data_IF_324839001180
#
_entry.id   IF_324839001180
#
_cell.length_a   1.000
_cell.length_b   1.000
_cell.length_c   1.000
_cell.angle_alpha   90.00
_cell.angle_beta   90.00
_cell.angle_gamma   90.00
#
_symmetry.space_group_name_H-M   'P 1'
#
loop_
_entity.id
_entity.type
_entity.pdbx_description
1 polymer ?
#
# COMPACT_ATOMS: atom_id res chain seq x y z
N UNK A 1 -10.16 -21.12 10.64
CA UNK A 1 -9.99 -19.52 10.26
C UNK A 1 -9.49 -19.80 11.45
N UNK A 2 -8.21 -18.96 11.64
CA UNK A 2 -7.12 -19.13 13.09
C UNK A 2 -6.89 -17.78 13.80
N UNK A 3 -7.14 -17.77 14.89
CA UNK A 3 -7.15 -16.51 15.27
C UNK A 3 -6.24 -15.60 15.01
N UNK A 4 -4.86 -16.04 14.86
CA UNK A 4 -3.58 -14.85 14.05
C UNK A 4 -4.40 -13.98 12.65
N UNK A 5 -5.62 -14.31 11.83
CA UNK A 5 -5.73 -13.66 10.86
C UNK A 5 -6.80 -12.61 11.40
N UNK A 6 -7.65 -12.69 12.22
CA UNK A 6 -8.36 -12.16 12.88
C UNK A 6 -7.74 -11.04 13.38
N UNK A 7 -6.46 -10.50 13.87
CA UNK A 7 -5.71 -9.96 14.36
C UNK A 7 -5.07 -8.66 13.33
N UNK A 8 -4.57 -9.09 12.28
CA UNK A 8 -4.10 -8.29 11.45
C UNK A 8 -5.02 -7.71 10.82
N UNK A 9 -6.57 -8.32 10.46
CA UNK A 9 -7.91 -7.10 9.97
C UNK A 9 -8.22 -6.24 10.74
N UNK A 10 -7.88 -6.52 11.98
CA UNK A 10 -8.15 -5.86 12.90
C UNK A 10 -7.29 -4.29 12.95
N UNK A 11 -6.05 -4.55 12.91
CA UNK A 11 -4.89 -3.55 13.22
C UNK A 11 -5.18 -2.39 12.01
N UNK A 12 -5.30 -2.93 10.16
CA UNK A 12 -5.63 -2.28 9.09
C UNK A 12 -6.84 -1.21 9.11
N UNK A 13 -8.08 -1.86 9.71
CA UNK A 13 -9.15 -0.80 10.35
C UNK A 13 -8.86 -0.06 11.51
N UNK A 14 -7.70 -0.37 12.47
CA UNK A 14 -7.28 0.71 13.15
C UNK A 14 -6.23 1.54 12.97
N UNK A 15 -5.51 1.41 12.27
CA UNK A 15 -4.66 1.99 11.41
C UNK A 15 -5.31 3.29 10.31
N UNK A 16 -6.37 2.87 9.35
CA UNK A 16 -6.53 3.97 8.68
C UNK A 16 -7.92 4.69 9.45
N UNK A 17 -7.84 4.18 10.71
CA UNK A 17 -9.12 5.15 11.81
C UNK A 17 -8.01 6.17 12.20
N UNK A 18 -6.78 5.92 12.69
CA UNK A 18 -5.95 6.80 13.51
C UNK A 18 -5.03 7.93 12.50
N UNK A 19 -4.60 7.29 11.26
CA UNK A 19 -3.74 8.02 10.70
C UNK A 19 -5.06 8.11 9.08
N UNK A 20 -6.18 9.00 9.36
CA UNK A 20 -6.68 9.99 8.14
C UNK A 20 -5.98 10.44 7.21
N UNK A 21 -5.71 9.72 6.04
CA UNK A 21 -4.83 10.48 4.91
C UNK A 21 -5.56 12.17 4.80
N UNK A 22 -4.80 12.58 4.88
CA UNK A 22 -4.96 14.51 4.87
C UNK A 22 -5.70 14.99 5.82
N UNK A 23 -4.97 15.08 6.72
CA UNK A 23 -5.80 16.14 8.28
C UNK A 23 -4.83 16.35 9.30
N UNK A 24 -3.56 17.70 8.31
CA UNK A 24 -2.42 18.19 9.35
C UNK A 24 -3.40 18.90 10.50
N UNK A 25 -3.27 18.67 11.89
CA UNK A 25 -2.80 19.46 12.48
C UNK A 25 -4.53 20.26 13.24
N UNK A 26 -5.55 19.50 13.67
CA UNK A 26 -6.13 20.49 14.56
C UNK A 26 -6.08 19.95 16.01
N UNK A 27 -5.37 20.36 16.81
CA UNK A 27 -5.18 19.87 18.47
C UNK A 27 -6.48 21.08 18.96
N UNK A 28 -7.65 21.05 19.10
CA UNK A 28 -8.51 21.57 20.44
C UNK A 28 -8.40 20.28 21.37
N UNK A 29 -7.50 21.15 22.47
CA UNK A 29 -8.22 20.95 23.81
C UNK A 29 -9.06 21.37 24.38
N UNK A 30 -10.19 20.58 24.46
CA UNK A 30 -11.57 20.92 25.41
C UNK A 30 -11.66 20.95 26.54
N UNK A 31 -11.23 22.20 26.93
CA UNK A 31 -11.55 22.32 28.53
C UNK A 31 -12.90 23.46 28.95
N UNK A 32 -13.79 23.10 28.47
CA UNK A 32 -15.11 23.78 28.77
C UNK A 32 -15.66 23.14 30.67
N UNK A 33 -14.84 23.87 31.27
CA UNK A 33 -15.35 24.08 32.34
C UNK A 33 -16.33 25.07 32.76
N UNK A 34 -17.80 24.66 32.88
CA UNK A 34 -18.46 25.97 33.73
C UNK A 34 -19.79 24.69 34.55
N UNK A 35 -20.28 25.46 35.80
CA UNK A 35 -19.78 26.56 37.00
C UNK A 35 -19.71 25.67 37.98
N UNK A 36 -19.74 26.37 39.27
CA UNK A 36 -19.81 26.96 40.83
C UNK A 36 -18.49 27.46 41.31
N UNK A 37 -18.21 28.64 41.57
CA UNK A 37 -18.50 28.90 42.66
C UNK A 37 -18.49 30.81 43.33
N UNK A 38 -19.27 31.26 43.58
CA UNK A 38 -19.23 32.48 44.02
C UNK A 38 -18.37 32.75 44.67
N UNK A 39 -17.40 33.61 44.88
CA UNK A 39 -16.76 34.17 46.19
C UNK A 39 -16.69 35.79 46.06
N UNK A 40 -17.85 36.60 46.65
CA UNK A 40 -17.62 37.90 46.43
C UNK A 40 -16.86 38.71 46.60
N UNK A 41 -17.73 40.28 45.81
CA UNK A 41 -17.08 41.23 46.90
C UNK A 41 -18.55 42.23 45.87
N UNK A 42 -19.38 42.55 46.70
CA UNK A 42 -20.43 43.77 46.56
C UNK A 42 -19.89 45.00 46.38
N UNK A 43 -20.41 45.09 44.55
CA UNK A 43 -20.17 46.44 43.83
C UNK A 43 -21.79 46.68 43.50
N UNK A 44 -22.14 47.84 44.34
CA UNK A 44 -23.91 48.57 43.81
C UNK A 44 -24.38 48.61 42.91
N UNK A 45 -25.57 48.60 42.53
CA UNK A 45 -25.98 48.05 40.90
C UNK A 45 -26.04 49.82 40.84
N UNK A 46 -25.89 50.20 39.45
CA UNK A 46 -26.69 51.29 38.86
C UNK A 46 -28.39 51.13 38.97
N UNK A 47 -28.98 52.32 38.44
CA UNK A 47 -30.59 52.23 38.98
C UNK A 47 -31.17 51.40 37.86
N UNK A 48 -32.16 50.37 38.12
CA UNK A 48 -33.19 50.04 37.36
C UNK A 48 -33.94 50.75 36.16
N UNK A 49 -33.03 50.01 34.90
CA UNK A 49 -34.35 50.24 34.21
C UNK A 49 -35.26 49.27 33.81
N UNK A 50 -36.79 49.73 34.01
CA UNK A 50 -37.76 48.91 34.17
C UNK A 50 -38.10 48.56 32.54
N UNK A 51 -38.54 46.82 32.62
CA UNK A 51 -39.30 46.94 31.57
C UNK A 51 -39.18 45.60 30.55
N UNK A 52 -38.12 45.00 30.91
CA UNK A 52 -37.78 43.50 30.13
C UNK A 52 -37.60 42.35 30.46
N UNK A 53 -38.36 41.01 30.39
CA UNK A 53 -38.03 40.05 31.03
C UNK A 53 -36.48 39.48 30.45
N UNK A 54 -35.13 39.49 31.56
CA UNK A 54 -34.36 39.28 30.77
C UNK A 54 -34.28 37.78 30.67
N UNK A 55 -35.08 36.75 30.85
CA UNK A 55 -35.29 35.15 30.42
C UNK A 55 -35.64 34.68 28.86
N UNK A 56 -35.61 35.73 28.22
CA UNK A 56 -36.76 36.13 26.72
C UNK A 56 -35.32 35.81 26.05
N UNK A 57 -34.21 37.05 26.83
CA UNK A 57 -33.26 37.49 25.64
C UNK A 57 -31.99 36.40 26.21
N UNK A 58 -31.98 35.76 27.15
CA UNK A 58 -31.20 34.26 27.38
C UNK A 58 -31.41 33.04 26.55
N UNK A 59 -32.67 32.83 26.49
CA UNK A 59 -33.12 32.08 25.70
C UNK A 59 -33.41 31.80 24.19
N UNK A 60 -33.45 33.41 23.42
CA UNK A 60 -33.35 33.67 22.05
C UNK A 60 -31.69 33.51 21.55
N UNK A 61 -30.74 34.02 22.61
CA UNK A 61 -29.53 33.68 22.37
C UNK A 61 -28.88 32.16 22.34
N UNK A 62 -29.15 31.68 23.20
CA UNK A 62 -29.18 30.28 23.49
C UNK A 62 -29.59 29.10 22.33
N UNK A 63 -31.02 29.66 21.88
CA UNK A 63 -31.06 28.78 20.67
C UNK A 63 -30.47 29.34 19.46
N UNK A 64 -30.46 30.65 19.37
CA UNK A 64 -29.66 31.46 17.87
C UNK A 64 -27.79 30.48 18.11
N UNK A 65 -27.46 30.25 18.62
CA UNK A 65 -26.12 29.45 19.04
C UNK A 65 -26.21 27.98 19.03
N UNK A 66 -27.45 27.47 19.44
CA UNK A 66 -27.88 25.68 19.04
C UNK A 66 -27.85 26.21 17.80
N UNK A 67 -29.03 26.62 17.05
CA UNK A 67 -29.14 27.00 15.58
C UNK A 67 -27.75 27.31 14.54
N UNK A 68 -27.22 27.88 15.32
CA UNK A 68 -25.71 28.33 14.35
C UNK A 68 -24.80 27.41 14.64
N UNK A 69 -24.57 26.60 16.16
CA UNK A 69 -23.51 25.83 15.74
C UNK A 69 -23.71 24.35 15.53
N UNK A 70 -25.01 23.88 15.95
CA UNK A 70 -25.09 22.47 15.44
C UNK A 70 -25.37 22.34 14.02
N UNK A 71 -25.85 23.27 12.96
CA UNK A 71 -25.45 23.04 11.48
C UNK A 71 -24.30 22.60 11.07
N UNK A 72 -23.23 23.75 11.87
CA UNK A 72 -21.51 24.04 11.59
C UNK A 72 -21.19 22.23 11.81
N UNK A 73 -21.27 22.13 13.19
CA UNK A 73 -21.02 20.39 13.50
C UNK A 73 -21.58 19.53 12.96
N UNK A 74 -22.80 19.22 12.57
CA UNK A 74 -23.62 18.34 11.91
C UNK A 74 -23.34 18.48 10.05
N UNK A 75 -22.51 19.68 9.67
CA UNK A 75 -22.26 20.09 7.74
C UNK A 75 -21.10 19.13 7.82
N UNK A 76 -20.16 18.87 9.37
CA UNK A 76 -18.97 18.81 9.14
C UNK A 76 -18.63 17.03 9.49
N UNK A 77 -19.76 16.40 9.68
CA UNK A 77 -20.28 14.93 10.13
C UNK A 77 -20.74 14.63 8.81
N UNK A 78 -21.68 15.25 7.71
CA UNK A 78 -22.30 14.31 6.69
C UNK A 78 -21.49 14.50 5.46
N UNK A 79 -20.34 14.92 5.49
CA UNK A 79 -19.31 15.25 4.61
C UNK A 79 -18.05 13.68 4.51
N UNK A 80 -18.14 12.82 5.19
CA UNK A 80 -17.24 11.99 5.38
C UNK A 80 -17.34 10.83 4.21
N UNK A 81 -16.97 11.39 2.96
CA UNK A 81 -16.86 10.22 1.79
C UNK A 81 -15.92 9.29 2.28
N UNK A 82 -15.68 7.88 2.33
CA UNK A 82 -14.89 7.29 2.63
C UNK A 82 -13.47 7.04 1.53
N UNK A 83 -12.09 7.67 2.11
CA UNK A 83 -11.22 7.39 1.05
C UNK A 83 -11.13 6.39 0.06
N UNK A 84 -10.73 6.70 -0.83
CA UNK A 84 -10.79 5.43 -1.97
C UNK A 84 -9.42 4.61 -1.76
N UNK A 85 -9.16 3.29 -1.46
CA UNK A 85 -7.84 2.84 -1.35
C UNK A 85 -7.48 2.24 -3.03
N UNK A 86 -5.89 2.73 -2.92
CA UNK A 86 -5.44 2.83 -4.09
C UNK A 86 -3.82 1.52 -3.97
N UNK A 87 -4.33 0.38 -4.66
CA UNK A 87 -3.18 -0.43 -5.18
C UNK A 87 -2.42 -0.91 -5.90
N UNK A 88 -1.02 -1.32 -6.01
CA UNK A 88 -0.20 -1.15 -6.74
C UNK A 88 -0.86 -2.16 -7.96
N UNK A 89 -0.63 -1.78 -9.27
CA UNK A 89 -1.10 -3.12 -9.91
C UNK A 89 0.39 -2.98 -11.27
N UNK A 90 1.16 -3.93 -10.72
CA UNK A 90 2.39 -4.07 -11.34
C UNK A 90 2.15 -5.29 -12.83
N UNK A 91 1.15 -5.62 -13.12
CA UNK A 91 0.82 -5.69 -14.33
C UNK A 91 1.97 -7.58 -14.11
N UNK A 92 1.88 -7.92 -13.17
CA UNK A 92 1.94 -9.64 -13.41
C UNK A 92 0.25 -10.04 -13.04
N UNK A 93 0.29 -11.47 -13.15
CA UNK A 93 -0.73 -12.10 -12.87
C UNK A 93 -1.54 -12.63 -11.45
N UNK A 94 -0.24 -12.93 -10.93
CA UNK A 94 -0.43 -12.99 -9.29
C UNK A 94 -1.31 -12.10 -8.81
N UNK A 95 -0.25 -10.70 -8.71
CA UNK A 95 -0.36 -9.67 -8.01
C UNK A 95 -2.16 -8.94 -8.65
N UNK A 96 -2.17 -9.21 -9.66
CA UNK A 96 -3.97 -9.30 -10.29
C UNK A 96 -5.17 -9.85 -9.06
N UNK A 97 -4.68 -11.05 -9.20
CA UNK A 97 -5.69 -12.11 -8.57
C UNK A 97 -6.00 -11.38 -6.81
N UNK A 98 -4.49 -10.97 -6.44
CA UNK A 98 -4.33 -10.65 -5.40
C UNK A 98 -5.28 -9.62 -4.76
N UNK A 99 -5.16 -8.66 -5.89
CA UNK A 99 -5.47 -7.28 -5.81
C UNK A 99 -7.26 -7.62 -6.14
N UNK A 100 -7.73 -8.53 -6.87
CA UNK A 100 -8.95 -9.02 -6.70
C UNK A 100 -9.76 -9.61 -5.69
N UNK A 101 -8.87 -10.13 -4.91
CA UNK A 101 -9.25 -10.42 -3.47
C UNK A 101 -9.74 -9.56 -2.51
N UNK A 102 -8.37 -8.69 -2.58
CA UNK A 102 -8.91 -7.48 -1.70
C UNK A 102 -9.59 -6.28 -1.78
N UNK A 103 -9.70 -6.51 -3.11
CA UNK A 103 -10.94 -5.79 -3.63
C UNK A 103 -12.10 -5.76 -3.01
N UNK A 104 -12.79 -7.06 -3.20
CA UNK A 104 -14.09 -7.71 -2.85
C UNK A 104 -13.48 -7.97 -1.21
N UNK A 105 -12.89 -8.21 -0.90
CA UNK A 105 -13.10 -8.22 0.98
C UNK A 105 -13.32 -6.51 1.62
N UNK A 106 -12.49 -5.68 0.70
CA UNK A 106 -11.84 -3.92 1.05
C UNK A 106 -13.83 -3.33 0.79
N UNK A 107 -14.37 -4.21 -0.08
CA UNK A 107 -15.47 -3.12 -1.09
C UNK A 107 -16.60 -3.79 -0.32
N UNK A 108 -16.88 -5.15 -0.01
CA UNK A 108 -17.84 -5.76 1.05
C UNK A 108 -17.93 -6.07 1.90
N UNK A 109 -16.60 -6.59 2.87
CA UNK A 109 -16.29 -6.52 3.95
C UNK A 109 -16.09 -5.30 4.96
N UNK A 110 -15.68 -3.85 4.39
CA UNK A 110 -15.06 -2.53 5.06
C UNK A 110 -15.95 -1.43 4.30
N UNK A 111 -16.52 -1.65 3.27
CA UNK A 111 -17.09 -0.52 2.64
C UNK A 111 -16.36 0.52 2.01
N UNK A 112 -15.54 0.59 1.72
CA UNK A 112 -13.88 1.58 1.42
C UNK A 112 -14.23 0.89 -0.28
N UNK A 113 -14.13 1.92 -0.99
CA UNK A 113 -13.51 1.67 -2.66
C UNK A 113 -12.33 1.39 -3.09
N UNK A 114 -12.13 0.38 -3.71
CA UNK A 114 -10.80 0.28 -4.02
C UNK A 114 -10.58 0.59 -6.00
N UNK A 115 -9.19 1.47 -6.15
CA UNK A 115 -8.81 1.46 -7.19
C UNK A 115 -7.19 0.67 -7.85
N UNK A 116 -6.89 -0.06 -8.45
CA UNK A 116 -5.76 -0.01 -8.63
C UNK A 116 -4.99 0.99 -9.86
N UNK A 117 -3.66 0.89 -9.27
CA UNK A 117 -2.78 1.67 -10.45
C UNK A 117 -1.79 1.15 -10.60
N UNK A 118 -1.64 1.74 -12.07
CA UNK A 118 -0.63 1.28 -12.76
C UNK A 118 0.92 2.54 -12.69
N UNK A 119 2.01 2.02 -12.13
CA UNK A 119 2.92 2.62 -11.65
C UNK A 119 4.53 2.22 -11.99
N UNK A 120 5.27 3.43 -12.27
CA UNK A 120 6.28 3.60 -13.06
C UNK A 120 7.23 2.86 -12.31
N UNK A 121 7.18 3.59 -10.68
CA UNK A 121 7.97 3.19 -10.05
C UNK A 121 7.17 2.69 -8.62
N UNK A 122 6.66 1.66 -8.36
CA UNK A 122 6.03 1.20 -7.19
C UNK A 122 6.06 1.88 -5.80
N UNK A 123 7.77 1.78 -5.25
CA UNK A 123 8.78 1.62 -4.58
C UNK A 123 8.49 3.65 -3.77
N UNK A 124 8.65 4.69 -4.61
CA UNK A 124 8.55 5.55 -5.03
C UNK A 124 6.94 6.31 -4.49
N UNK A 125 6.17 6.13 -5.60
CA UNK A 125 4.71 5.94 -5.35
C UNK A 125 3.65 5.42 -4.23
N UNK A 126 4.42 4.38 -3.14
CA UNK A 126 4.32 4.05 -2.06
C UNK A 126 4.90 4.80 -1.23
N UNK A 127 6.04 5.26 -0.71
CA UNK A 127 6.83 6.14 -0.28
C UNK A 127 6.20 7.45 0.18
N UNK A 128 5.97 7.93 -0.88
CA UNK A 128 4.93 9.20 -1.38
C UNK A 128 3.80 9.01 -1.21
N UNK A 129 2.86 8.15 -0.82
CA UNK A 129 1.73 7.77 -0.93
C UNK A 129 1.03 8.39 -2.01
N UNK A 130 1.10 8.08 -3.12
CA UNK A 130 0.35 7.97 -4.42
C UNK A 130 -0.29 6.73 -5.04
N UNK A 131 0.37 5.66 -4.23
CA UNK A 131 -0.37 4.38 -3.77
C UNK A 131 -0.33 3.91 -2.61
N UNK A 132 -1.40 3.48 -2.26
CA UNK A 132 -1.73 3.19 -0.47
C UNK A 132 -1.20 1.83 0.20
N UNK A 133 -1.61 0.93 -0.82
CA UNK A 133 -0.51 -0.46 -0.86
C UNK A 133 0.03 -1.44 -1.65
N UNK A 134 0.69 -2.29 -1.61
CA UNK A 134 0.99 -3.31 -2.80
C UNK A 134 1.23 -4.60 -1.95
N UNK A 135 0.49 -5.85 -2.54
CA UNK A 135 0.60 -6.69 -2.06
C UNK A 135 1.54 -8.07 -2.33
N UNK A 136 1.88 -7.44 -3.71
CA UNK A 136 3.39 -8.22 -3.61
C UNK A 136 4.68 -7.25 -3.83
N UNK A 137 5.51 -6.72 -2.60
CA UNK A 137 6.48 -6.33 -2.99
C UNK A 137 7.75 -6.34 -2.97
N UNK A 138 7.84 -8.00 -3.06
CA UNK A 138 8.94 -9.11 -2.59
C UNK A 138 10.26 -7.94 -2.41
N UNK A 139 10.28 -8.04 -1.34
CA UNK A 139 10.93 -6.92 -0.31
C UNK A 139 12.81 -7.66 -0.56
N UNK A 140 12.64 -9.10 -0.38
CA UNK A 140 14.40 -9.34 -0.68
C UNK A 140 14.84 -9.04 -2.25
N UNK A 141 14.08 -8.43 -2.96
CA UNK A 141 14.72 -7.91 -4.05
C UNK A 141 15.17 -6.39 -3.37
N UNK A 142 14.40 -5.96 -2.81
CA UNK A 142 14.99 -4.62 -2.82
C UNK A 142 14.84 -3.83 -1.64
N UNK A 143 15.96 -4.42 -0.93
CA UNK A 143 16.54 -4.77 1.07
C UNK A 143 16.65 -3.42 1.21
N UNK A 144 17.63 -2.50 0.60
CA UNK A 144 18.13 -1.36 0.62
C UNK A 144 17.41 -0.28 0.87
N UNK A 145 16.53 -0.48 -0.09
CA UNK A 145 15.30 0.36 -0.08
C UNK A 145 14.19 0.48 0.80
N UNK A 146 13.76 -0.95 0.93
CA UNK A 146 12.70 -1.47 1.70
C UNK A 146 12.96 -1.23 4.03
N UNK A 147 14.34 -1.11 4.10
CA UNK A 147 14.96 -1.00 5.22
C UNK A 147 14.50 0.55 5.58
N UNK A 148 15.23 1.41 4.52
CA UNK A 148 15.51 3.10 4.23
C UNK A 148 13.90 3.45 5.04
N UNK A 149 13.04 3.30 3.47
CA UNK A 149 11.61 3.34 4.14
C UNK A 149 10.56 3.19 5.17
N UNK A 150 11.21 2.06 5.77
CA UNK A 150 10.35 1.70 6.90
C UNK A 150 11.30 1.92 8.33
N UNK A 151 12.85 2.47 8.21
CA UNK A 151 12.94 3.20 9.62
C UNK A 151 12.87 5.07 8.92
N UNK A 152 12.44 5.25 8.13
CA UNK A 152 11.90 6.74 7.90
C UNK A 152 10.28 6.74 7.74
N UNK A 153 9.60 5.58 8.87
CA UNK A 153 8.04 5.36 8.83
C UNK A 153 7.26 5.42 7.58
N UNK A 154 7.67 5.10 6.51
CA UNK A 154 7.17 5.61 4.92
C UNK A 154 6.55 4.89 4.54
N UNK A 155 6.87 3.16 4.73
CA UNK A 155 6.74 2.16 4.17
C UNK A 155 6.18 1.09 5.90
N UNK A 156 5.94 0.97 6.01
CA UNK A 156 5.12 -0.89 7.62
C UNK A 156 4.99 -1.81 6.29
N UNK A 157 5.07 -3.10 7.14
CA UNK A 157 4.70 -4.22 6.47
C UNK A 157 3.37 -4.71 7.57
N UNK A 158 1.99 -4.82 6.83
CA UNK A 158 0.89 -5.80 7.31
C UNK A 158 0.87 -6.65 7.80
N UNK A 159 0.97 -7.44 6.99
CA UNK A 159 1.35 -8.94 6.89
C UNK A 159 1.77 -10.05 5.64
N UNK A 160 2.41 -10.98 5.76
CA UNK A 160 3.12 -11.84 4.51
C UNK A 160 1.83 -12.74 4.16
N UNK A 161 1.60 -12.49 2.94
CA UNK A 161 0.58 -13.22 1.86
C UNK A 161 1.47 -14.51 1.80
N UNK A 162 2.72 -14.51 1.21
CA UNK A 162 3.62 -15.37 0.63
C UNK A 162 4.84 -16.42 1.94
N UNK A 163 4.75 -17.50 2.20
CA UNK A 163 5.35 -18.20 3.10
C UNK A 163 6.27 -18.18 1.90
N UNK A 164 7.50 -16.92 2.16
CA UNK A 164 9.37 -17.02 1.61
C UNK A 164 9.04 -18.07 0.23
N UNK A 165 8.45 -16.95 -0.96
CA UNK A 165 8.54 -17.83 -1.89
C UNK A 165 10.21 -17.58 -2.70
N UNK A 166 10.66 -19.12 -3.27
CA UNK A 166 11.39 -18.89 -3.60
C UNK A 166 11.42 -18.32 -5.60
N UNK A 167 12.54 -17.90 -5.70
CA UNK A 167 12.53 -17.14 -6.94
C UNK A 167 14.14 -18.22 -7.53
N UNK A 168 13.86 -18.61 -8.87
CA UNK A 168 14.92 -19.79 -9.55
C UNK A 168 14.42 -19.51 -10.66
N UNK A 169 15.76 -20.27 -11.45
CA UNK A 169 15.81 -20.44 -12.75
C UNK A 169 15.18 -21.78 -13.31
N UNK A 170 14.93 -21.95 -14.13
CA UNK A 170 13.88 -23.31 -14.15
C UNK A 170 14.38 -23.50 -15.79
N UNK A 171 14.17 -24.81 -16.32
CA UNK A 171 14.56 -25.34 -17.72
C UNK A 171 13.27 -26.61 -17.56
N UNK A 172 12.75 -26.76 -18.64
CA UNK A 172 11.76 -27.94 -18.87
C UNK A 172 12.32 -29.48 -18.52
N UNK A 173 11.61 -30.17 -17.20
CA UNK A 173 11.97 -31.21 -16.53
C UNK A 173 12.19 -32.26 -17.83
N UNK A 174 11.92 -32.95 -19.32
CA UNK A 174 11.87 -33.76 -19.70
C UNK A 174 13.62 -33.24 -20.39
N UNK A 175 14.04 -31.50 -20.66
CA UNK A 175 15.36 -31.36 -20.61
C UNK A 175 16.02 -31.89 -19.57
N UNK A 176 15.91 -31.46 -18.56
CA UNK A 176 16.30 -31.61 -17.34
C UNK A 176 16.89 -33.52 -16.95
N UNK A 177 16.19 -34.47 -17.10
CA UNK A 177 16.47 -35.47 -17.58
C UNK A 177 16.62 -35.88 -18.47
N UNK A 178 17.15 -35.93 -19.57
CA UNK A 178 17.53 -36.34 -20.47
C UNK A 178 18.88 -35.87 -20.84
N UNK A 179 19.20 -35.07 -20.15
CA UNK A 179 21.06 -33.86 -20.42
C UNK A 179 21.48 -33.97 -19.24
N UNK A 180 20.71 -34.58 -17.84
CA UNK A 180 21.22 -34.93 -16.90
C UNK A 180 21.53 -33.47 -15.83
N UNK A 181 21.18 -32.25 -16.72
CA UNK A 181 21.02 -31.01 -16.06
C UNK A 181 20.37 -30.56 -14.47
N UNK A 182 21.86 -30.62 -13.04
CA UNK A 182 21.25 -30.82 -12.26
C UNK A 182 21.42 -29.04 -11.53
N UNK A 183 22.67 -28.54 -11.56
CA UNK A 183 22.58 -27.24 -11.56
C UNK A 183 23.03 -25.94 -12.91
N UNK A 184 22.99 -24.87 -11.94
CA UNK A 184 23.20 -23.86 -12.99
C UNK A 184 25.01 -24.08 -13.44
N UNK A 185 25.43 -24.55 -13.23
CA UNK A 185 26.75 -24.47 -13.97
C UNK A 185 27.14 -25.69 -14.96
N UNK A 186 25.86 -26.70 -14.87
CA UNK A 186 25.69 -27.36 -16.22
C UNK A 186 25.31 -27.09 -17.33
N UNK A 187 24.80 -25.93 -17.16
CA UNK A 187 24.02 -24.95 -18.35
C UNK A 187 25.28 -24.63 -19.13
N UNK A 188 26.31 -24.17 -18.54
CA UNK A 188 27.65 -24.03 -19.59
C UNK A 188 27.88 -25.01 -20.88
N UNK A 189 27.93 -26.44 -20.72
CA UNK A 189 27.85 -27.31 -21.70
C UNK A 189 26.91 -27.45 -22.64
N UNK A 190 25.45 -27.08 -22.23
CA UNK A 190 24.33 -27.66 -22.22
C UNK A 190 23.93 -26.05 -22.96
N UNK A 191 24.29 -25.06 -23.66
CA UNK A 191 23.57 -23.55 -24.24
C UNK A 191 22.82 -23.97 -25.35
N UNK A 192 23.55 -24.70 -26.11
CA UNK A 192 23.39 -25.12 -27.74
C UNK A 192 21.74 -25.86 -27.69
N UNK A 193 21.07 -26.19 -26.66
CA UNK A 193 19.85 -26.94 -26.61
C UNK A 193 18.72 -25.72 -26.17
N UNK A 194 19.32 -24.22 -26.01
CA UNK A 194 18.51 -23.23 -25.80
C UNK A 194 18.96 -22.22 -26.65
N UNK A 195 19.19 -22.35 -27.86
CA UNK A 195 19.72 -21.60 -29.05
C UNK A 195 18.28 -20.86 -29.74
N UNK A 196 18.36 -19.46 -29.49
CA UNK A 196 17.26 -18.66 -30.35
C UNK A 196 16.93 -18.44 -31.39
N UNK A 197 16.04 -18.37 -32.32
CA UNK A 197 15.96 -18.03 -33.65
C UNK A 197 16.03 -17.23 -34.73
N UNK A 198 17.11 -15.90 -33.50
CA UNK A 198 17.99 -14.77 -34.31
C UNK A 198 19.14 -15.10 -33.96
N UNK A 199 20.11 -16.16 -33.10
CA UNK A 199 21.11 -15.56 -33.02
C UNK A 199 21.96 -17.26 -32.49
N UNK A 200 22.42 -18.37 -33.54
CA UNK A 200 22.90 -19.60 -33.26
C UNK A 200 23.98 -19.59 -32.53
N UNK A 201 24.63 -18.48 -32.36
CA UNK A 201 26.00 -18.63 -31.36
C UNK A 201 25.89 -18.78 -30.15
N UNK A 202 24.88 -18.55 -29.21
CA UNK A 202 25.07 -18.66 -28.30
C UNK A 202 23.26 -19.29 -27.46
N UNK A 203 23.37 -19.70 -26.44
CA UNK A 203 21.81 -20.22 -25.81
C UNK A 203 21.09 -18.50 -25.09
N UNK A 204 19.61 -19.11 -25.32
CA UNK A 204 18.99 -17.54 -24.78
C UNK A 204 18.66 -17.64 -23.15
N UNK A 205 18.50 -16.72 -22.34
CA UNK A 205 18.03 -17.14 -21.19
C UNK A 205 17.45 -15.66 -21.37
N UNK A 206 16.10 -16.00 -20.77
CA UNK A 206 14.64 -15.27 -20.57
C UNK A 206 14.61 -14.86 -19.47
N UNK A 207 14.90 -13.46 -19.04
CA UNK A 207 15.01 -12.22 -18.18
C UNK A 207 13.50 -11.84 -17.66
N UNK A 208 13.50 -11.39 -16.54
CA UNK A 208 12.49 -10.79 -16.20
C UNK A 208 11.82 -9.33 -16.99
N UNK A 209 10.68 -8.79 -16.93
CA UNK A 209 10.11 -7.55 -17.74
C UNK A 209 10.99 -6.71 -17.64
N UNK A 210 11.22 -5.60 -18.12
CA UNK A 210 12.06 -4.56 -17.60
C UNK A 210 11.39 -3.50 -16.58
N UNK A 211 12.01 -3.14 -15.42
CA UNK A 211 11.54 -2.38 -14.69
C UNK A 211 11.46 -3.50 -13.41
N UNK A 212 11.63 -4.49 -13.62
CA UNK A 212 11.39 -5.44 -11.74
C UNK A 212 13.38 -5.87 -11.42
N UNK A 213 13.19 -5.92 -10.45
CA UNK A 213 14.29 -6.21 -9.82
C UNK A 213 15.02 -7.10 -10.26
N UNK A 214 14.21 -8.28 -10.65
CA UNK A 214 15.19 -9.05 -11.09
C UNK A 214 16.12 -9.57 -12.63
N UNK A 215 15.73 -8.31 -13.00
CA UNK A 215 16.07 -7.59 -14.56
C UNK A 215 17.90 -7.47 -14.49
N UNK A 216 18.03 -6.79 -13.13
CA UNK A 216 19.56 -6.27 -12.97
C UNK A 216 20.11 -7.47 -12.26
N UNK A 217 19.08 -8.10 -11.73
CA UNK A 217 19.63 -8.94 -10.39
C UNK A 217 20.56 -10.16 -11.44
N UNK A 218 19.23 -11.08 -12.40
CA UNK A 218 19.77 -11.76 -13.20
C UNK A 218 21.28 -11.75 -14.01
N UNK A 219 21.28 -10.46 -14.23
CA UNK A 219 22.82 -10.47 -15.35
C UNK A 219 23.78 -10.68 -14.50
N UNK A 220 24.09 -10.22 -13.59
CA UNK A 220 25.22 -10.28 -12.04
C UNK A 220 25.22 -12.01 -11.77
N UNK A 221 24.08 -12.54 -11.83
CA UNK A 221 24.11 -13.60 -11.07
C UNK A 221 24.89 -14.41 -12.91
N UNK A 222 24.41 -14.38 -13.90
CA UNK A 222 23.95 -15.45 -14.97
C UNK A 222 26.17 -14.65 -15.59
N UNK A 223 26.86 -13.38 -15.09
CA UNK A 223 28.13 -13.38 -15.29
C UNK A 223 28.83 -13.95 -14.00
N UNK A 224 28.16 -13.60 -12.79
CA UNK A 224 29.46 -14.75 -11.37
C UNK A 224 29.07 -16.02 -11.73
N UNK A 225 28.42 -17.25 -12.54
CA UNK A 225 28.14 -18.27 -13.65
C UNK A 225 28.66 -18.70 -14.03
N UNK A 226 29.65 -17.49 -14.96
CA UNK A 226 30.37 -17.41 -16.27
C UNK A 226 29.20 -17.75 -17.40
N UNK A 227 28.09 -17.73 -17.53
CA UNK A 227 27.38 -17.68 -18.37
C UNK A 227 27.19 -16.96 -19.04
N UNK A 228 27.35 -15.59 -19.25
CA UNK A 228 27.19 -14.50 -19.90
C UNK A 228 28.60 -15.01 -21.54
N UNK A 229 29.05 -15.85 -21.51
CA UNK A 229 29.72 -16.44 -22.76
C UNK A 229 28.88 -17.43 -23.64
N UNK A 230 28.35 -18.16 -22.86
CA UNK A 230 27.53 -19.01 -23.58
C UNK A 230 26.10 -18.61 -23.69
N UNK A 231 25.48 -17.64 -22.75
CA UNK A 231 24.01 -17.17 -22.65
C UNK A 231 24.00 -15.75 -23.11
N UNK A 232 23.01 -15.26 -24.03
CA UNK A 232 22.65 -14.05 -24.05
C UNK A 232 21.35 -14.27 -23.01
N UNK A 233 21.05 -12.72 -22.83
CA UNK A 233 20.09 -12.25 -21.82
C UNK A 233 18.87 -11.81 -22.31
N UNK A 234 17.90 -12.07 -22.52
CA UNK A 234 16.60 -11.42 -23.31
C UNK A 234 15.61 -10.96 -22.31
N UNK A 235 15.31 -9.51 -22.34
CA UNK A 235 14.20 -9.31 -21.08
C UNK A 235 12.89 -9.59 -21.80
N UNK A 236 12.29 -10.57 -21.04
CA UNK A 236 10.70 -10.56 -21.76
C UNK A 236 10.18 -9.51 -21.66
N UNK A 237 9.24 -9.64 -22.46
CA UNK A 237 8.42 -8.21 -22.78
C UNK A 237 7.01 -8.48 -21.40
N UNK A 238 6.87 -9.74 -21.15
CA UNK A 238 6.10 -9.57 -19.99
C UNK A 238 6.23 -10.74 -19.26
N UNK A 239 5.61 -10.55 -17.52
CA UNK A 239 5.38 -11.55 -16.48
C UNK A 239 4.77 -12.95 -17.14
N UNK A 240 4.50 -13.44 -18.18
CA UNK A 240 3.42 -14.28 -18.69
C UNK A 240 2.41 -13.97 -19.59
N UNK A 241 2.56 -13.20 -20.45
CA UNK A 241 1.45 -12.53 -21.34
C UNK A 241 2.32 -13.62 -22.86
N UNK A 242 2.72 -14.78 -22.82
CA UNK A 242 2.95 -15.30 -23.51
C UNK A 242 2.05 -14.94 -24.96
N UNK A 243 2.45 -14.14 -25.87
CA UNK A 243 1.54 -14.29 -27.26
C UNK A 243 1.50 -15.57 -27.77
N UNK A 244 0.57 -16.20 -27.26
CA UNK A 244 0.22 -17.85 -28.19
C UNK A 244 1.08 -17.62 -29.44
N UNK A 245 2.31 -18.37 -29.63
CA UNK A 245 2.49 -19.11 -30.72
C UNK A 245 1.28 -19.90 -31.67
#
# INVERSE_FOLDING_TARGET
>A
MDQKDSKSWRWVKDHWKRNPIGAGGLLIWLVVVFPFRLVGKAVAPPARLAGRNPQWATIAVTIIVVAVVVPLWLGGFLNFRQPTIRLVDGQWETLSINNAIAKFVIEKGYGYSVETVVTGDWRTDLSDGTVDATLEGWQQNYREWYNEATSKGKVDTLATIYENGPQFFVIPQWVADEYSIRTIFDMEKHWELFKGPEDGTRGVFHNCPPGGQCSEINPVKLEAYDLYKTYKVVDSDSYGRSKRL
#
